data_IF_509052493120
#
_entry.id   IF_509052493120
#
_cell.length_a   1.000
_cell.length_b   1.000
_cell.length_c   1.000
_cell.angle_alpha   90.00
_cell.angle_beta   90.00
_cell.angle_gamma   90.00
#
_symmetry.space_group_name_H-M   'P 1'
#
loop_
_entity.id
_entity.type
_entity.pdbx_description
1 polymer ?
#
# COMPACT_ATOMS: atom_id res chain seq x y z
N UNK A 1 57.18 0.07 70.79
CA UNK A 1 56.47 -1.25 69.86
C UNK A 1 55.07 -0.72 69.60
N UNK A 2 54.50 -0.69 68.33
CA UNK A 2 53.17 -0.40 67.90
C UNK A 2 52.41 -0.69 67.51
N UNK A 3 50.99 0.04 67.47
CA UNK A 3 49.68 -0.54 67.40
C UNK A 3 48.78 1.00 66.32
N UNK A 4 48.79 1.25 65.23
CA UNK A 4 48.19 0.43 64.15
C UNK A 4 46.59 1.56 64.34
N UNK A 5 46.27 2.23 63.51
CA UNK A 5 44.99 2.96 62.96
C UNK A 5 45.08 3.00 61.25
N UNK A 6 44.31 1.79 61.33
CA UNK A 6 43.76 1.97 59.49
C UNK A 6 42.12 2.28 59.47
N UNK A 7 41.20 2.86 59.31
CA UNK A 7 39.88 2.70 58.79
C UNK A 7 39.80 2.13 57.50
N UNK A 8 39.06 1.10 57.75
CA UNK A 8 38.69 0.56 56.37
C UNK A 8 37.80 0.31 55.96
N UNK A 9 37.25 1.17 55.05
CA UNK A 9 36.63 1.82 54.24
C UNK A 9 35.40 0.64 53.56
N UNK A 10 34.22 -0.15 54.52
CA UNK A 10 34.09 -0.78 53.26
C UNK A 10 32.52 -0.43 52.97
N UNK A 11 32.89 -0.78 51.11
CA UNK A 11 32.35 0.16 49.86
C UNK A 11 31.09 -1.50 49.45
N UNK A 12 29.90 -1.37 50.07
CA UNK A 12 28.94 -1.92 49.40
C UNK A 12 28.85 -1.55 48.33
N UNK A 13 28.99 -2.87 47.56
CA UNK A 13 28.89 -3.37 46.02
C UNK A 13 27.03 -3.49 45.99
N UNK A 14 26.79 -2.40 46.13
CA UNK A 14 25.01 -3.42 45.35
C UNK A 14 25.08 -4.27 44.17
N UNK A 15 24.71 -5.12 44.03
CA UNK A 15 24.46 -6.09 42.88
C UNK A 15 23.49 -6.11 42.31
N UNK A 16 22.99 -5.40 41.16
CA UNK A 16 21.87 -4.76 40.53
C UNK A 16 21.66 -6.45 39.73
N UNK A 17 20.61 -7.15 39.94
CA UNK A 17 20.13 -8.04 39.40
C UNK A 17 19.54 -8.01 37.97
N UNK A 18 20.06 -7.85 36.75
CA UNK A 18 19.43 -7.24 35.74
C UNK A 18 18.59 -8.46 36.07
N UNK A 19 17.17 -7.91 35.33
CA UNK A 19 16.36 -9.09 34.58
C UNK A 19 16.63 -9.91 33.85
N UNK A 20 16.17 -11.56 33.91
CA UNK A 20 16.46 -12.35 33.50
C UNK A 20 15.84 -12.27 31.99
N UNK A 21 16.21 -12.23 31.06
CA UNK A 21 15.45 -11.64 29.67
C UNK A 21 14.77 -13.27 29.61
N UNK A 22 13.49 -13.12 29.35
CA UNK A 22 13.22 -14.61 29.36
C UNK A 22 13.07 -14.90 28.00
N UNK A 23 13.91 -16.18 27.93
CA UNK A 23 14.90 -17.27 26.81
C UNK A 23 13.23 -17.13 25.72
N UNK A 24 13.01 -16.84 25.11
CA UNK A 24 12.21 -17.15 24.01
C UNK A 24 12.89 -18.27 23.10
N UNK A 25 12.21 -19.33 23.64
CA UNK A 25 12.88 -21.08 23.33
C UNK A 25 12.71 -21.49 21.90
N UNK A 26 12.61 -20.63 20.86
CA UNK A 26 12.95 -20.00 19.83
C UNK A 26 14.23 -19.46 19.27
N UNK A 27 15.25 -20.13 18.55
CA UNK A 27 15.94 -19.50 17.46
C UNK A 27 15.64 -18.55 17.23
N UNK A 28 16.59 -17.74 16.91
CA UNK A 28 16.30 -16.39 15.72
C UNK A 28 15.71 -16.72 14.20
N UNK A 29 16.53 -17.91 13.97
CA UNK A 29 16.12 -18.49 12.37
C UNK A 29 14.80 -19.16 12.44
N UNK A 30 14.48 -19.45 13.40
CA UNK A 30 13.25 -20.62 13.56
C UNK A 30 12.53 -19.89 13.34
N UNK A 31 11.54 -19.07 12.64
CA UNK A 31 10.63 -18.19 11.94
C UNK A 31 9.69 -18.65 11.99
N UNK A 32 9.16 -20.17 11.98
CA UNK A 32 7.86 -20.94 12.35
C UNK A 32 7.40 -20.63 13.48
N UNK A 33 8.59 -20.98 14.24
CA UNK A 33 8.99 -20.56 16.22
C UNK A 33 8.39 -19.26 16.91
N UNK A 34 9.27 -18.52 16.14
CA UNK A 34 8.84 -17.10 16.12
C UNK A 34 7.19 -16.63 15.83
N UNK A 35 6.51 -16.97 14.90
CA UNK A 35 5.48 -16.79 14.68
C UNK A 35 4.21 -17.49 15.56
N UNK A 36 4.80 -18.65 15.66
CA UNK A 36 3.65 -19.41 16.87
C UNK A 36 3.83 -18.77 18.18
N UNK A 37 5.30 -18.45 18.75
CA UNK A 37 5.15 -17.55 19.72
C UNK A 37 4.65 -16.02 20.17
N UNK A 38 4.44 -15.25 18.70
CA UNK A 38 3.78 -14.18 18.30
C UNK A 38 2.82 -14.20 18.45
N UNK A 39 2.35 -15.07 18.27
CA UNK A 39 0.61 -15.81 18.12
C UNK A 39 -0.11 -15.88 19.39
N UNK A 40 0.89 -16.45 20.38
CA UNK A 40 0.46 -16.63 21.84
C UNK A 40 0.23 -15.55 22.84
N UNK A 41 1.50 -14.64 22.28
CA UNK A 41 1.87 -13.14 22.45
C UNK A 41 0.58 -12.36 22.13
N UNK A 42 -0.04 -12.16 21.18
CA UNK A 42 -1.55 -11.86 20.68
C UNK A 42 -2.12 -12.47 21.38
N UNK A 43 -2.68 -13.83 21.01
CA UNK A 43 -4.03 -14.28 22.13
C UNK A 43 -3.84 -13.57 23.71
N UNK A 44 -2.39 -13.07 24.36
CA UNK A 44 -2.47 -12.72 25.07
C UNK A 44 -2.87 -11.64 25.76
N UNK A 45 -3.05 -10.40 24.38
CA UNK A 45 -3.47 -8.84 24.41
C UNK A 45 -4.52 -8.44 25.30
N UNK A 46 -4.31 -7.97 26.14
CA UNK A 46 -5.79 -7.46 26.62
C UNK A 46 -6.80 -6.63 25.81
N UNK A 47 -5.70 -5.47 25.45
CA UNK A 47 -6.35 -4.31 24.86
C UNK A 47 -6.93 -4.73 23.41
N UNK A 48 -8.01 -4.94 22.88
CA UNK A 48 -8.36 -5.19 21.76
C UNK A 48 -7.45 -4.56 20.37
N UNK A 49 -7.40 -3.12 20.46
CA UNK A 49 -6.54 -2.28 19.64
C UNK A 49 -5.64 -2.71 19.11
N UNK A 50 -4.54 -2.90 20.44
CA UNK A 50 -3.14 -4.24 20.30
C UNK A 50 -2.86 -5.20 19.79
N UNK A 51 -4.45 -5.60 19.86
CA UNK A 51 -4.37 -7.52 19.54
C UNK A 51 -4.35 -7.30 17.98
N UNK A 52 -5.47 -6.38 17.85
CA UNK A 52 -6.10 -6.47 16.23
C UNK A 52 -5.23 -6.01 15.60
N UNK A 53 -4.28 -5.03 15.85
CA UNK A 53 -2.89 -4.30 15.22
C UNK A 53 -1.99 -5.68 15.07
N UNK A 54 -1.64 -6.15 15.97
CA UNK A 54 -0.62 -7.54 16.19
C UNK A 54 -0.98 -8.37 15.03
N UNK A 55 -2.08 -9.09 15.13
CA UNK A 55 -2.64 -10.28 14.12
C UNK A 55 -2.79 -9.14 12.80
N UNK A 56 -2.66 -8.21 12.51
CA UNK A 56 -2.99 -6.90 11.32
C UNK A 56 -1.07 -7.35 10.38
N UNK A 57 -0.25 -7.12 11.72
CA UNK A 57 1.27 -7.61 10.96
C UNK A 57 1.70 -8.91 11.11
N UNK A 58 1.37 -9.65 11.76
CA UNK A 58 1.29 -11.07 11.35
C UNK A 58 0.72 -11.39 10.35
N UNK A 59 -0.04 -11.31 9.93
CA UNK A 59 -1.44 -11.89 8.14
C UNK A 59 -0.20 -11.39 7.09
N UNK A 60 0.37 -9.91 7.26
CA UNK A 60 1.05 -9.24 6.79
C UNK A 60 2.20 -9.98 6.20
N UNK A 61 3.05 -10.43 7.78
CA UNK A 61 3.73 -11.16 7.39
C UNK A 61 3.86 -12.68 7.07
N UNK A 62 2.83 -13.49 7.50
CA UNK A 62 2.84 -14.41 7.00
C UNK A 62 2.34 -14.52 5.29
N UNK A 63 1.35 -13.47 4.61
CA UNK A 63 1.07 -13.56 3.46
C UNK A 63 2.29 -13.04 2.78
N UNK A 64 3.68 -11.95 2.80
CA UNK A 64 5.04 -12.08 2.47
C UNK A 64 5.55 -13.53 2.68
N UNK A 65 5.52 -14.06 3.34
CA UNK A 65 6.36 -15.59 3.11
C UNK A 65 5.53 -16.21 1.89
N UNK A 66 4.35 -15.77 1.59
CA UNK A 66 2.97 -17.25 0.65
C UNK A 66 2.92 -17.87 1.91
N UNK A 67 2.72 -18.07 3.06
CA UNK A 67 1.68 -18.42 3.59
C UNK A 67 0.03 -18.17 3.88
N UNK A 68 -0.35 -17.95 2.59
CA UNK A 68 -1.47 -17.26 2.70
C UNK A 68 -3.37 -17.69 3.22
N UNK A 69 -2.97 -19.16 3.33
CA UNK A 69 -4.17 -19.57 4.09
C UNK A 69 -3.96 -19.38 6.03
N UNK A 70 -2.75 -19.33 6.17
CA UNK A 70 -2.53 -19.03 7.66
C UNK A 70 -2.99 -17.40 7.96
N UNK A 71 -2.32 -16.03 7.12
CA UNK A 71 -2.51 -15.23 6.64
C UNK A 71 -3.97 -14.91 6.76
N UNK A 72 -5.15 -15.99 6.14
CA UNK A 72 -6.27 -14.90 5.65
C UNK A 72 -7.51 -15.94 6.96
N UNK A 73 -6.82 -16.66 7.97
CA UNK A 73 -6.93 -17.39 9.18
C UNK A 73 -7.14 -15.89 9.95
N UNK A 74 -6.15 -15.32 10.56
CA UNK A 74 -5.99 -14.22 11.17
C UNK A 74 -7.20 -12.85 11.05
N UNK A 75 -7.33 -12.55 9.71
CA UNK A 75 -8.58 -11.95 10.00
C UNK A 75 -9.45 -11.97 10.45
N UNK A 76 -10.39 -13.59 10.75
CA UNK A 76 -11.20 -13.63 12.03
C UNK A 76 -11.01 -13.61 13.16
N UNK A 77 -10.00 -13.21 13.43
CA UNK A 77 -9.35 -12.94 14.82
C UNK A 77 -9.52 -11.66 15.01
N UNK A 78 -9.21 -10.85 14.29
CA UNK A 78 -9.30 -9.09 14.14
C UNK A 78 -10.65 -9.08 14.66
N UNK A 79 -10.89 -8.16 15.63
CA UNK A 79 -12.41 -7.69 15.95
C UNK A 79 -12.50 -6.36 15.32
N UNK A 80 -12.09 -5.29 15.49
CA UNK A 80 -12.03 -4.00 15.27
C UNK A 80 -12.47 -3.87 13.49
N UNK A 81 -13.80 -3.89 12.77
CA UNK A 81 -13.88 -3.42 11.29
C UNK A 81 -12.79 -2.82 10.79
N UNK A 82 -12.04 -1.53 10.99
CA UNK A 82 -11.49 -0.79 10.45
C UNK A 82 -10.08 -1.53 10.11
N UNK A 83 -9.70 -2.45 11.05
CA UNK A 83 -8.31 -3.09 11.33
C UNK A 83 -8.66 -4.54 10.38
N UNK A 84 -9.81 -5.22 10.21
CA UNK A 84 -10.23 -5.82 9.33
C UNK A 84 -10.00 -5.64 7.86
N UNK A 85 -10.29 -4.58 7.34
CA UNK A 85 -10.40 -3.80 6.30
C UNK A 85 -8.67 -3.84 6.11
N UNK A 86 -7.91 -2.83 6.67
CA UNK A 86 -6.55 -3.12 7.01
C UNK A 86 -5.84 -4.06 6.67
N UNK A 87 -5.69 -5.15 7.44
CA UNK A 87 -5.57 -6.77 7.09
C UNK A 87 -5.51 -7.38 6.10
N UNK A 88 -7.02 -6.91 5.36
CA UNK A 88 -7.21 -7.59 4.36
C UNK A 88 -6.56 -6.81 2.70
N UNK A 89 -6.21 -5.36 3.26
CA UNK A 89 -4.92 -4.70 2.37
C UNK A 89 -4.06 -5.27 2.57
N UNK A 90 -3.39 -5.61 3.74
CA UNK A 90 -2.00 -6.29 4.46
C UNK A 90 -1.51 -7.21 3.20
N UNK A 91 -2.64 -7.95 3.40
CA UNK A 91 -2.76 -9.54 2.66
C UNK A 91 -2.07 -8.89 1.23
N UNK A 92 -3.36 -8.84 0.84
CA UNK A 92 -3.79 -8.50 -0.67
C UNK A 92 -2.51 -7.84 -0.90
N UNK A 93 -1.79 -6.82 -1.00
CA UNK A 93 -0.67 -6.04 -1.22
C UNK A 93 0.86 -7.03 -0.63
N UNK A 94 0.96 -7.69 0.06
CA UNK A 94 2.24 -8.38 0.28
C UNK A 94 1.65 -9.76 -0.91
N UNK A 95 0.69 -10.18 -1.01
CA UNK A 95 0.71 -11.09 -1.68
C UNK A 95 0.82 -10.84 -3.54
N UNK A 96 0.95 -9.45 -3.83
CA UNK A 96 0.79 -8.81 -5.45
C UNK A 96 2.37 -8.53 -4.97
N UNK A 97 3.20 -8.37 -4.30
CA UNK A 97 4.15 -8.70 -4.45
C UNK A 97 5.13 -9.91 -5.02
N UNK A 98 4.53 -11.41 -4.46
CA UNK A 98 5.33 -12.43 -4.69
C UNK A 98 5.19 -13.09 -6.03
N UNK A 99 4.73 -12.29 -6.94
CA UNK A 99 4.57 -13.11 -8.85
C UNK A 99 4.00 -14.43 -9.04
N UNK A 100 2.95 -14.68 -8.17
CA UNK A 100 2.33 -15.95 -8.23
C UNK A 100 1.74 -16.08 -9.30
N UNK A 101 1.20 -17.47 -10.00
CA UNK A 101 0.75 -17.50 -10.84
C UNK A 101 -1.12 -17.08 -10.59
N UNK A 102 -1.53 -16.66 -11.58
CA UNK A 102 -2.09 -15.77 -11.83
C UNK A 102 -3.77 -16.02 -10.76
N UNK A 103 -3.59 -17.42 -11.25
CA UNK A 103 -4.93 -18.31 -10.33
C UNK A 103 -5.50 -18.62 -8.78
N UNK A 104 -3.77 -18.61 -8.59
CA UNK A 104 -3.37 -18.49 -6.96
C UNK A 104 -3.82 -17.45 -6.31
N UNK A 105 -3.45 -15.76 -7.71
CA UNK A 105 -3.77 -14.78 -6.34
C UNK A 105 -5.11 -14.54 -6.93
N UNK A 106 -6.00 -14.99 -7.56
CA UNK A 106 -7.66 -15.04 -8.10
C UNK A 106 -8.65 -15.74 -7.18
N UNK A 107 -7.94 -16.73 -6.69
CA UNK A 107 -8.15 -17.83 -5.85
C UNK A 107 -7.98 -16.87 -4.19
N UNK A 108 -6.67 -16.28 -4.23
CA UNK A 108 -6.83 -15.29 -2.69
C UNK A 108 -7.74 -14.05 -2.69
N UNK A 109 -7.61 -13.42 -3.96
CA UNK A 109 -8.85 -12.52 -4.20
C UNK A 109 -10.23 -12.84 -3.31
N UNK A 110 -10.75 -13.87 -4.28
CA UNK A 110 -11.58 -14.27 -4.21
C UNK A 110 -12.04 -14.33 -2.41
N UNK A 111 -11.34 -15.47 -1.73
CA UNK A 111 -11.24 -15.74 -0.30
C UNK A 111 -11.25 -14.49 0.35
N UNK A 112 -10.38 -13.33 -0.18
CA UNK A 112 -10.08 -11.44 0.54
C UNK A 112 -11.86 -11.15 0.52
N UNK A 113 -12.77 -11.49 -0.92
CA UNK A 113 -13.49 -10.34 -0.99
C UNK A 113 -14.43 -11.22 0.22
N UNK A 114 -14.29 -12.83 -0.35
CA UNK A 114 -15.48 -13.30 0.99
C UNK A 114 -15.42 -12.82 2.91
N UNK A 115 -14.05 -12.46 3.30
CA UNK A 115 -13.59 -12.22 4.11
C UNK A 115 -14.23 -10.30 4.26
N UNK A 116 -13.93 -9.94 3.41
CA UNK A 116 -14.31 -8.37 3.52
C UNK A 116 -15.91 -8.57 3.45
N UNK A 117 -16.83 -9.23 3.03
CA UNK A 117 -18.41 -9.52 2.71
C UNK A 117 -18.94 -9.78 4.62
N UNK A 118 -17.57 -10.01 5.34
CA UNK A 118 -18.29 -10.77 6.87
C UNK A 118 -17.99 -9.17 7.58
N UNK A 119 -17.35 -7.77 7.00
CA UNK A 119 -17.45 -6.66 7.56
C UNK A 119 -18.65 -5.83 7.87
N UNK A 120 -19.63 -6.55 8.85
CA UNK A 120 -20.94 -5.80 8.87
C UNK A 120 -20.89 -3.90 9.39
N UNK A 121 -19.96 -3.44 9.34
CA UNK A 121 -19.70 -1.78 9.21
C UNK A 121 -18.91 -1.35 7.83
N UNK A 122 -20.33 -1.01 7.37
CA UNK A 122 -20.95 -0.64 5.47
C UNK A 122 -19.00 0.41 5.59
N UNK A 123 -19.39 1.37 5.74
CA UNK A 123 -17.72 1.98 5.51
C UNK A 123 -16.51 1.37 5.64
N UNK A 124 -16.23 0.21 6.55
CA UNK A 124 -15.06 -0.40 6.62
C UNK A 124 -15.32 -1.35 5.30
N UNK A 125 -16.28 -2.37 5.25
CA UNK A 125 -16.56 -3.37 4.57
C UNK A 125 -16.46 -2.09 2.92
N UNK A 126 -16.41 -1.10 2.26
CA UNK A 126 -16.19 -0.36 1.66
C UNK A 126 -15.05 0.00 0.85
N UNK A 127 -14.20 0.10 2.34
CA UNK A 127 -12.72 0.94 2.46
C UNK A 127 -11.91 -0.82 2.02
N UNK A 128 -12.65 -2.00 2.52
CA UNK A 128 -11.94 -3.48 2.54
C UNK A 128 -11.96 -3.24 0.73
N UNK A 129 -12.92 -3.33 -0.29
CA UNK A 129 -13.04 -3.52 -1.16
C UNK A 129 -12.24 -2.80 -2.45
N UNK A 130 -11.88 -1.19 -1.74
CA UNK A 130 -10.81 -0.18 -2.24
C UNK A 130 -9.73 -1.26 -1.94
N UNK A 131 -9.33 -1.84 -1.01
CA UNK A 131 -8.04 -2.42 -0.59
C UNK A 131 -7.85 -3.28 -1.57
N UNK A 132 -8.77 -4.31 -1.85
CA UNK A 132 -8.62 -5.26 -2.77
C UNK A 132 -8.86 -5.30 -4.18
N UNK A 133 -9.22 -3.86 -4.56
CA UNK A 133 -8.97 -3.69 -5.77
C UNK A 133 -7.87 -3.15 -5.79
N UNK A 134 -7.26 -2.19 -5.44
CA UNK A 134 -5.81 -1.92 -5.68
C UNK A 134 -5.03 -2.80 -5.64
N UNK A 135 -5.40 -3.68 -4.48
CA UNK A 135 -3.99 -5.16 -4.44
C UNK A 135 -4.41 -5.89 -5.84
N UNK A 136 -5.16 -6.13 -6.54
CA UNK A 136 -6.02 -6.34 -7.75
C UNK A 136 -4.83 -5.79 -9.07
N UNK A 137 -5.19 -4.46 -9.03
CA UNK A 137 -4.05 -4.13 -10.01
C UNK A 137 -2.45 -4.06 -9.57
N UNK A 138 -2.03 -3.80 -8.69
CA UNK A 138 -0.70 -4.24 -8.18
C UNK A 138 -0.48 -5.69 -8.64
N UNK A 139 -1.42 -6.69 -8.25
CA UNK A 139 -0.93 -8.28 -8.86
C UNK A 139 -0.97 -8.48 -10.60
N UNK A 140 -1.28 -6.75 -11.52
CA UNK A 140 -1.95 -7.05 -12.55
C UNK A 140 -3.19 -7.68 -13.13
N UNK A 141 -3.93 -7.61 -12.04
CA UNK A 141 -5.46 -8.22 -12.03
C UNK A 141 -6.25 -6.99 -12.41
N UNK A 142 -6.11 -6.65 -13.71
CA UNK A 142 -6.77 -5.26 -14.11
C UNK A 142 -8.03 -5.43 -14.12
N UNK A 143 -8.97 -6.24 -14.82
CA UNK A 143 -10.03 -6.79 -15.04
C UNK A 143 -10.94 -7.30 -13.58
N UNK A 144 -10.20 -7.78 -12.54
CA UNK A 144 -10.14 -8.23 -11.46
C UNK A 144 -10.53 -6.52 -10.37
N UNK A 145 -9.61 -5.79 -10.32
CA UNK A 145 -9.54 -4.54 -9.83
C UNK A 145 -10.72 -3.58 -10.18
N UNK A 146 -11.23 -3.59 -11.64
CA UNK A 146 -12.51 -2.91 -12.21
C UNK A 146 -13.52 -3.71 -11.58
N UNK A 147 -13.42 -5.20 -11.81
CA UNK A 147 -14.95 -6.05 -11.15
C UNK A 147 -15.36 -5.57 -9.75
N UNK A 148 -14.25 -5.70 -8.92
CA UNK A 148 -14.37 -5.16 -7.27
C UNK A 148 -14.80 -4.03 -7.54
N UNK A 149 -14.47 -3.08 -8.22
CA UNK A 149 -14.87 -1.60 -7.95
C UNK A 149 -16.26 -1.22 -8.34
N UNK A 150 -16.56 -1.64 -9.21
CA UNK A 150 -18.08 -1.89 -10.05
C UNK A 150 -19.08 -2.56 -9.01
N UNK A 151 -18.40 -3.51 -8.29
CA UNK A 151 -19.87 -4.33 -7.35
C UNK A 151 -19.94 -2.92 -5.99
N UNK A 152 -18.96 -1.88 -5.73
CA UNK A 152 -19.52 -1.08 -5.21
C UNK A 152 -21.04 -0.49 -4.84
N UNK A 153 -21.27 -0.10 -3.92
CA UNK A 153 -22.65 1.14 -3.60
C UNK A 153 -22.49 2.61 -4.04
N UNK A 154 -21.36 2.30 -2.93
CA UNK A 154 -20.76 3.97 -2.11
C UNK A 154 -20.20 4.16 -3.81
N UNK A 155 -21.12 5.53 -4.13
CA UNK A 155 -20.30 5.83 -5.63
C UNK A 155 -18.85 7.00 -4.84
N UNK A 156 -18.72 7.26 -4.05
CA UNK A 156 -17.26 8.23 -4.02
C UNK A 156 -16.43 7.23 -3.77
N UNK A 157 -16.20 6.06 -2.56
CA UNK A 157 -15.46 4.86 -2.22
C UNK A 157 -15.74 3.93 -3.67
N UNK A 158 -16.59 3.84 -4.82
CA UNK A 158 -16.62 3.39 -6.00
C UNK A 158 -15.43 4.32 -7.10
N UNK A 159 -15.92 6.02 -7.37
CA UNK A 159 -14.97 5.99 -7.97
C UNK A 159 -13.37 6.48 -7.47
N UNK A 160 -13.33 6.43 -6.07
CA UNK A 160 -11.89 6.30 -5.27
C UNK A 160 -10.87 4.61 -5.99
N UNK A 161 -11.74 3.93 -5.73
CA UNK A 161 -11.20 2.65 -6.17
C UNK A 161 -10.86 2.42 -7.80
N UNK A 162 -11.66 3.40 -8.42
CA UNK A 162 -11.07 3.41 -10.31
C UNK A 162 -10.13 3.88 -10.40
N UNK A 163 -9.52 5.13 -9.60
CA UNK A 163 -8.46 6.56 -9.25
C UNK A 163 -7.61 5.37 -9.20
N UNK A 164 -7.41 4.94 -8.13
CA UNK A 164 -5.98 4.59 -7.64
C UNK A 164 -5.91 3.04 -8.27
N UNK A 165 -6.79 2.16 -8.61
CA UNK A 165 -6.49 1.38 -9.86
C UNK A 165 -5.88 2.03 -11.37
N UNK A 166 -6.30 3.39 -11.81
CA UNK A 166 -5.45 4.07 -12.44
C UNK A 166 -4.24 4.38 -12.19
N UNK A 167 -3.73 5.04 -10.78
CA UNK A 167 -2.55 5.42 -10.21
C UNK A 167 -1.85 4.16 -10.60
N UNK A 168 -2.18 3.01 -10.08
CA UNK A 168 -1.07 1.89 -9.90
C UNK A 168 -1.08 1.65 -11.42
N UNK A 169 -2.03 1.55 -12.35
CA UNK A 169 -2.09 1.21 -14.18
C UNK A 169 -1.12 2.06 -14.61
N UNK A 170 -0.87 3.59 -14.41
CA UNK A 170 -0.21 4.24 -14.62
C UNK A 170 1.26 4.46 -14.24
N UNK A 171 1.47 3.76 -13.14
CA UNK A 171 2.89 3.58 -12.61
C UNK A 171 3.45 2.33 -13.05
N UNK A 172 2.89 1.59 -13.95
CA UNK A 172 3.42 0.17 -14.59
C UNK A 172 3.05 1.02 -16.31
N UNK A 173 2.97 1.88 -16.76
CA UNK A 173 2.98 2.79 -17.82
C UNK A 173 1.91 1.83 -18.54
N UNK A 174 0.88 1.65 -18.40
CA UNK A 174 -0.20 1.22 -18.94
C UNK A 174 -1.12 2.20 -18.96
N UNK A 175 -0.88 3.12 -20.32
CA UNK A 175 -1.99 3.94 -20.91
C UNK A 175 -3.40 3.75 -20.92
N UNK A 176 -3.05 2.62 -21.74
CA UNK A 176 -4.75 1.57 -22.11
C UNK A 176 -5.74 1.38 -21.06
N UNK A 177 -5.00 0.66 -19.88
CA UNK A 177 -5.63 0.13 -19.11
C UNK A 177 -6.00 1.78 -18.00
N UNK A 178 -5.26 2.91 -17.77
CA UNK A 178 -5.94 4.21 -17.18
C UNK A 178 -6.81 4.31 -17.51
N UNK A 179 -6.81 4.79 -19.12
CA UNK A 179 -7.86 5.16 -20.02
C UNK A 179 -9.45 4.25 -19.72
N UNK A 180 -9.44 3.61 -19.44
CA UNK A 180 -10.11 2.18 -18.79
C UNK A 180 -11.28 2.78 -17.63
N UNK A 181 -9.70 2.59 -16.73
CA UNK A 181 -10.70 2.94 -15.50
C UNK A 181 -10.86 4.37 -15.26
N UNK A 182 -10.15 5.51 -15.84
CA UNK A 182 -10.48 6.76 -15.56
C UNK A 182 -12.05 6.89 -16.28
N UNK A 183 -11.86 6.01 -17.53
CA UNK A 183 -13.60 6.30 -18.04
C UNK A 183 -14.62 6.11 -17.08
N UNK A 184 -14.39 4.94 -16.20
CA UNK A 184 -15.54 4.61 -15.37
C UNK A 184 -15.83 5.62 -13.93
N UNK A 185 -14.91 6.28 -13.93
CA UNK A 185 -15.57 7.72 -12.97
C UNK A 185 -16.37 8.30 -13.26
N UNK A 186 -17.59 8.46 -12.20
CA UNK A 186 -18.66 9.01 -12.75
C UNK A 186 -19.48 10.38 -12.28
N UNK A 187 -17.99 10.55 -11.32
CA UNK A 187 -17.72 12.64 -10.55
C UNK A 187 -16.85 13.31 -11.38
N UNK A 188 -17.81 14.24 -11.93
CA UNK A 188 -16.48 14.56 -13.17
C UNK A 188 -15.45 15.34 -12.36
N UNK A 189 -15.30 16.05 -11.15
CA UNK A 189 -14.68 16.62 -10.13
C UNK A 189 -13.53 15.87 -9.97
N UNK A 190 -13.84 14.60 -9.15
CA UNK A 190 -12.80 13.26 -8.88
C UNK A 190 -12.12 13.03 -10.34
N UNK A 191 -12.82 12.96 -11.11
CA UNK A 191 -12.45 12.14 -12.70
C UNK A 191 -11.04 13.74 -12.86
N UNK A 192 -11.81 14.94 -13.04
CA UNK A 192 -10.37 15.92 -13.25
C UNK A 192 -9.82 16.11 -12.60
N UNK A 193 -9.53 15.94 -11.04
CA UNK A 193 -8.75 15.78 -9.97
C UNK A 193 -7.35 14.36 -10.34
N UNK A 194 -8.32 13.29 -10.77
CA UNK A 194 -7.26 11.98 -11.04
C UNK A 194 -6.48 12.12 -12.19
N UNK A 195 -6.89 12.43 -13.15
CA UNK A 195 -6.29 12.89 -14.25
C UNK A 195 -5.09 13.89 -14.37
N UNK A 196 -5.23 14.63 -13.20
CA UNK A 196 -4.28 15.82 -12.96
C UNK A 196 -3.25 15.08 -12.03
N UNK A 197 -3.47 13.94 -11.16
CA UNK A 197 -2.65 12.86 -10.64
C UNK A 197 -1.62 12.25 -11.42
N UNK A 198 -2.27 11.59 -11.85
CA UNK A 198 -1.72 10.84 -13.43
C UNK A 198 -1.21 11.25 -14.12
N UNK A 199 -1.71 12.59 -14.78
CA UNK A 199 -0.68 13.41 -15.39
C UNK A 199 0.54 13.38 -14.88
N UNK A 200 0.97 13.70 -13.75
CA UNK A 200 1.91 14.15 -12.82
C UNK A 200 3.00 12.63 -12.54
N UNK A 201 2.25 11.33 -12.44
CA UNK A 201 2.82 9.93 -13.09
C UNK A 201 3.65 10.34 -13.65
N UNK A 202 2.78 10.18 -15.35
CA UNK A 202 3.54 9.92 -16.59
C UNK A 202 4.35 10.73 -16.59
N UNK A 203 4.41 12.44 -15.96
CA UNK A 203 5.26 13.32 -16.28
C UNK A 203 6.64 12.69 -15.42
N UNK A 204 6.37 12.16 -14.47
CA UNK A 204 7.25 11.67 -13.32
C UNK A 204 8.40 10.94 -13.80
N UNK A 205 7.64 9.99 -14.88
CA UNK A 205 8.49 9.11 -15.73
C UNK A 205 8.83 9.27 -16.86
N UNK A 206 9.07 10.08 -17.47
CA UNK A 206 9.42 11.06 -18.48
C UNK A 206 8.51 10.29 -19.65
N UNK A 207 7.64 10.25 -19.67
CA UNK A 207 6.61 9.94 -20.48
C UNK A 207 5.72 11.29 -20.93
N UNK A 208 5.61 12.09 -22.12
CA UNK A 208 5.63 13.11 -21.92
C UNK A 208 3.73 13.58 -22.99
N UNK A 209 3.66 11.78 -23.63
CA UNK A 209 2.99 11.56 -25.01
C UNK A 209 1.75 11.26 -23.98
N UNK A 210 2.07 10.14 -22.97
CA UNK A 210 0.60 9.78 -22.05
C UNK A 210 0.72 10.44 -21.25
N UNK A 211 1.49 11.80 -20.74
CA UNK A 211 0.79 12.77 -19.59
C UNK A 211 0.17 14.39 -20.30
N UNK A 212 0.52 14.24 -21.61
CA UNK A 212 -0.49 15.23 -22.60
C UNK A 212 -1.68 14.80 -23.07
N UNK A 213 -1.77 13.68 -23.68
CA UNK A 213 -3.09 12.57 -23.55
C UNK A 213 -4.01 12.54 -22.48
N UNK A 214 -3.13 12.63 -21.67
CA UNK A 214 -4.34 12.43 -19.73
C UNK A 214 -4.40 14.11 -19.59
N UNK A 215 -3.71 15.05 -19.79
CA UNK A 215 -3.93 16.65 -19.46
C UNK A 215 -5.10 16.92 -20.30
N UNK A 216 -4.88 16.20 -21.47
CA UNK A 216 -5.99 17.03 -22.35
C UNK A 216 -7.45 16.61 -22.05
N UNK A 217 -7.94 15.62 -21.42
CA UNK A 217 -9.11 14.82 -20.94
C UNK A 217 -9.46 16.08 -19.52
N UNK A 218 -8.36 16.84 -19.15
CA UNK A 218 -8.93 17.05 -17.89
C UNK A 218 -10.29 18.32 -18.20
N UNK A 219 -11.63 18.64 -17.37
CA UNK A 219 -12.50 19.60 -17.97
C UNK A 219 -12.39 20.81 -17.22
N UNK A 220 -11.98 20.82 -16.49
CA UNK A 220 -12.13 21.97 -15.62
C UNK A 220 -10.76 23.02 -16.51
N UNK A 221 -10.44 24.34 -16.29
CA UNK A 221 -9.71 24.78 -17.23
C UNK A 221 -8.54 25.11 -16.56
N UNK A 222 -8.91 25.58 -15.19
CA UNK A 222 -7.73 25.76 -13.66
C UNK A 222 -6.80 24.41 -14.27
N UNK A 223 -7.68 23.56 -13.47
CA UNK A 223 -6.90 22.11 -13.18
C UNK A 223 -6.16 21.15 -14.44
N UNK A 224 -6.78 21.45 -15.60
CA UNK A 224 -6.00 21.60 -16.90
C UNK A 224 -4.67 22.37 -17.00
N UNK A 225 -4.49 23.67 -17.04
CA UNK A 225 -3.67 24.76 -16.95
C UNK A 225 -2.06 23.63 -16.11
N UNK A 226 -2.94 24.03 -14.62
CA UNK A 226 -1.97 23.29 -13.66
C UNK A 226 -1.21 22.15 -14.18
N UNK A 227 -1.77 21.04 -14.87
CA UNK A 227 -1.39 19.93 -15.10
C UNK A 227 -0.40 19.81 -16.50
N UNK A 228 -0.75 21.03 -17.08
CA UNK A 228 0.13 21.37 -18.64
C UNK A 228 1.52 22.17 -18.11
N UNK A 229 1.12 23.01 -17.13
CA UNK A 229 2.40 23.56 -16.36
C UNK A 229 3.33 22.37 -15.76
N UNK A 230 2.82 21.80 -14.84
CA UNK A 230 3.67 21.06 -14.33
C UNK A 230 4.13 19.62 -15.94
N UNK A 231 3.92 19.51 -16.96
CA UNK A 231 4.57 18.85 -17.70
C UNK A 231 5.66 19.64 -18.30
N UNK A 232 5.18 20.82 -18.39
CA UNK A 232 6.57 22.05 -18.64
C UNK A 232 7.26 22.24 -18.24
N UNK A 233 7.53 22.43 -16.53
CA UNK A 233 8.26 22.61 -15.72
C UNK A 233 9.01 21.06 -15.53
N UNK A 234 8.48 20.08 -15.95
CA UNK A 234 9.49 18.82 -16.05
C UNK A 234 9.88 18.37 -17.23
N UNK A 235 11.58 19.53 -17.78
CA UNK A 235 11.87 19.50 -19.02
C UNK A 235 12.13 18.00 -19.28
N UNK A 236 11.37 17.49 -20.74
CA UNK A 236 11.62 16.35 -21.06
C UNK A 236 13.35 16.67 -22.45
N UNK A 237 13.85 15.91 -22.07
CA UNK A 237 14.99 16.33 -22.85
C UNK A 237 14.88 15.97 -24.18
N UNK A 238 14.06 15.75 -24.80
CA UNK A 238 13.59 15.88 -26.35
C UNK A 238 13.06 17.53 -26.34
N UNK A 239 12.65 18.52 -25.19
CA UNK A 239 11.87 19.73 -25.55
C UNK A 239 13.49 20.73 -25.72
N UNK A 240 14.40 20.16 -24.61
CA UNK A 240 15.55 20.97 -25.37
C UNK A 240 16.28 21.45 -26.19
N UNK A 241 15.93 19.43 -26.52
CA UNK A 241 16.81 19.13 -27.97
C UNK A 241 15.99 19.94 -29.06
N UNK A 242 15.05 19.95 -29.38
CA UNK A 242 14.27 20.69 -29.72
C UNK A 242 14.30 21.88 -30.36
N UNK A 243 14.33 22.76 -29.06
CA UNK A 243 14.37 24.33 -29.10
C UNK A 243 16.43 24.84 -29.28
N UNK A 244 17.45 23.26 -28.74
CA UNK A 244 18.25 24.21 -29.45
C UNK A 244 18.52 23.83 -30.76
N UNK A 245 17.60 22.70 -31.61
CA UNK A 245 18.04 22.82 -33.05
C UNK A 245 16.95 23.87 -33.60
N UNK A 246 16.24 24.26 -33.26
CA UNK A 246 15.48 25.74 -33.50
C UNK A 246 16.03 27.18 -33.66
N UNK A 247 17.08 27.07 -31.98
CA UNK A 247 17.74 28.45 -32.11
C UNK A 247 19.18 28.28 -33.30
N UNK A 248 19.44 26.93 -33.83
CA UNK A 248 21.02 26.83 -34.78
C UNK A 248 19.89 26.64 -35.64
N UNK A 249 19.02 27.24 -36.31
CA UNK A 249 18.55 27.39 -38.03
C UNK A 249 17.66 28.63 -37.80
N UNK A 250 17.89 29.70 -37.07
CA UNK A 250 18.11 31.00 -37.77
C UNK A 250 18.93 31.20 -38.36
N UNK A 251 19.04 31.56 -39.53
CA UNK A 251 20.28 32.21 -40.25
C UNK A 251 20.56 33.42 -40.19
N UNK A 252 22.09 33.86 -39.42
CA UNK A 252 22.38 35.36 -39.29
C UNK A 252 21.99 36.03 -40.65
N UNK A 253 21.90 37.21 -40.43
CA UNK A 253 21.26 38.06 -41.24
C UNK A 253 22.66 38.91 -42.02
#
# INVERSE_FOLDING_TARGET
>A
MPIKLWAVFIMLIGFTVLPAYADIGCAVEDRSCLLAQLGKYADSIPEDNWRDQTYREMAKLLAADNNLDEALDLIDKVKNPDTRAMTIRGIGMAAADLNLPKERLAELFTKLRAAAEKIEHEPSYAIALTYIGMAQAYARDDEGAMATAASMSNAALRNKAYGETAEVQAERNDLQAVLKSLAAIDDPGYKDKELGIITKIFTNQNQPAPALAIAGQITNAYERSQALLFILSHKPETLAQADNNQIKAEPSP
#
